data_IF_542942064437
#
_entry.id   IF_542942064437
#
_cell.length_a   1.000
_cell.length_b   1.000
_cell.length_c   1.000
_cell.angle_alpha   90.00
_cell.angle_beta   90.00
_cell.angle_gamma   90.00
#
_symmetry.space_group_name_H-M   'P 1'
#
loop_
_entity.id
_entity.type
_entity.pdbx_description
1 polymer ?
#
# COMPACT_ATOMS: atom_id res chain seq x y z
N UNK A 1 -39.32 32.33 -8.72
CA UNK A 1 -38.17 32.56 -9.47
C UNK A 1 -38.05 31.40 -10.98
N UNK A 2 -38.03 31.50 -12.11
CA UNK A 2 -37.82 30.83 -13.21
C UNK A 2 -36.61 30.82 -13.85
N UNK A 3 -36.26 29.41 -14.22
CA UNK A 3 -35.03 29.21 -14.72
C UNK A 3 -35.00 27.93 -15.99
N UNK A 4 -34.96 28.73 -17.23
CA UNK A 4 -34.61 27.38 -18.35
C UNK A 4 -33.36 27.12 -18.51
N UNK A 5 -33.43 25.58 -18.19
CA UNK A 5 -32.23 24.91 -18.52
C UNK A 5 -32.12 23.69 -19.27
N UNK A 6 -31.02 23.06 -20.01
CA UNK A 6 -30.89 21.73 -20.60
C UNK A 6 -29.78 21.52 -19.80
N UNK A 7 -29.56 20.28 -19.44
CA UNK A 7 -28.28 19.89 -18.74
C UNK A 7 -27.87 18.54 -20.04
N UNK A 8 -26.79 18.58 -20.86
CA UNK A 8 -26.02 17.91 -21.97
C UNK A 8 -25.02 16.76 -20.98
N UNK A 9 -25.03 15.53 -21.95
CA UNK A 9 -23.96 14.42 -21.22
C UNK A 9 -22.54 15.43 -20.37
N UNK A 10 -22.01 16.04 -21.42
CA UNK A 10 -21.14 16.92 -21.28
C UNK A 10 -21.35 17.30 -19.64
N UNK A 11 -22.60 18.48 -19.39
CA UNK A 11 -22.75 18.93 -18.02
C UNK A 11 -22.38 17.98 -17.08
N UNK A 12 -22.86 16.57 -17.44
CA UNK A 12 -22.71 15.80 -15.98
C UNK A 12 -21.59 14.99 -15.82
N UNK A 13 -20.88 14.79 -16.91
CA UNK A 13 -19.30 14.62 -17.23
C UNK A 13 -18.05 15.00 -16.34
N UNK A 14 -18.46 16.85 -16.94
CA UNK A 14 -17.32 18.01 -16.31
C UNK A 14 -17.91 18.08 -15.06
N UNK A 15 -18.96 18.21 -14.39
CA UNK A 15 -19.44 18.06 -12.74
C UNK A 15 -18.60 17.04 -12.49
N UNK A 16 -18.36 15.78 -12.46
CA UNK A 16 -18.00 14.60 -12.17
C UNK A 16 -16.30 14.67 -12.10
N UNK A 17 -15.83 15.06 -12.84
CA UNK A 17 -14.56 15.81 -13.32
C UNK A 17 -14.19 16.74 -12.59
N UNK A 18 -14.90 17.38 -11.93
CA UNK A 18 -14.62 18.49 -10.92
C UNK A 18 -14.52 18.06 -9.55
N UNK A 19 -15.29 17.35 -9.31
CA UNK A 19 -15.36 16.49 -8.12
C UNK A 19 -14.07 16.12 -7.72
N UNK A 20 -13.68 15.08 -9.13
CA UNK A 20 -13.16 13.81 -9.06
C UNK A 20 -11.40 14.58 -8.97
N UNK A 21 -11.39 16.05 -9.35
CA UNK A 21 -9.94 16.61 -9.47
C UNK A 21 -9.97 17.33 -7.64
N UNK A 22 -10.84 17.81 -7.52
CA UNK A 22 -11.02 17.95 -6.06
C UNK A 22 -10.30 16.45 -5.12
N UNK A 23 -10.93 15.33 -5.60
CA UNK A 23 -10.44 14.25 -4.82
C UNK A 23 -9.09 14.05 -5.47
N UNK A 24 -8.27 13.75 -5.85
CA UNK A 24 -7.64 13.53 -6.72
C UNK A 24 -6.37 14.78 -6.39
N UNK A 25 -6.54 15.58 -6.11
CA UNK A 25 -5.52 16.60 -5.40
C UNK A 25 -5.27 16.43 -3.90
N UNK A 26 -6.39 15.84 -3.11
CA UNK A 26 -6.18 15.40 -1.41
C UNK A 26 -5.29 13.29 -1.91
N UNK A 27 -5.89 13.56 -2.94
CA UNK A 27 -5.12 11.89 -3.17
C UNK A 27 -3.06 12.21 -3.30
N UNK A 28 -2.98 12.96 -4.11
CA UNK A 28 -1.75 13.45 -4.25
C UNK A 28 -1.19 13.97 -2.76
N UNK A 29 -1.52 14.77 -2.18
CA UNK A 29 -1.16 15.17 -0.94
C UNK A 29 -0.78 14.09 0.12
N UNK A 30 -1.73 13.04 0.13
CA UNK A 30 -1.52 11.59 0.92
C UNK A 30 -0.40 11.20 -0.05
N UNK A 31 -0.46 10.96 -1.01
CA UNK A 31 0.61 9.89 -1.66
C UNK A 31 2.46 10.80 -1.32
N UNK A 32 2.17 11.78 -1.48
CA UNK A 32 3.58 11.78 -1.03
C UNK A 32 4.17 12.37 0.30
N UNK A 33 2.71 12.32 1.33
CA UNK A 33 3.03 11.80 2.91
C UNK A 33 3.69 9.94 3.11
N UNK A 34 2.68 9.53 2.08
CA UNK A 34 3.34 8.11 2.13
C UNK A 34 5.04 7.68 1.32
N UNK A 35 5.00 8.66 -0.08
CA UNK A 35 6.49 8.30 -0.47
C UNK A 35 7.58 8.99 1.05
N UNK A 36 7.05 10.32 1.59
CA UNK A 36 8.44 10.71 2.92
C UNK A 36 8.77 9.54 3.86
N UNK A 37 7.23 8.43 3.92
CA UNK A 37 7.46 7.75 4.86
C UNK A 37 7.90 6.66 4.38
N UNK A 38 7.95 5.98 2.98
CA UNK A 38 8.64 4.93 2.65
C UNK A 38 10.47 5.04 2.27
N UNK A 39 10.65 6.61 1.76
CA UNK A 39 11.75 7.29 1.82
C UNK A 39 12.82 7.29 3.18
N UNK A 40 11.95 7.08 3.98
CA UNK A 40 12.45 7.71 5.87
C UNK A 40 12.99 5.63 5.90
N UNK A 41 11.59 4.81 5.94
CA UNK A 41 12.35 3.32 5.67
C UNK A 41 13.07 2.57 5.04
N UNK A 42 13.40 3.28 3.56
CA UNK A 42 14.88 2.93 2.73
C UNK A 42 15.80 3.73 2.61
N UNK A 43 16.15 4.78 3.87
CA UNK A 43 17.23 5.33 3.94
C UNK A 43 18.69 4.28 4.86
N UNK A 44 17.90 3.62 5.27
CA UNK A 44 18.52 2.51 6.38
C UNK A 44 19.02 1.36 5.49
N UNK A 45 18.27 1.17 4.08
CA UNK A 45 18.20 -0.22 3.50
C UNK A 45 19.64 -0.13 2.83
N UNK A 46 21.01 -1.42 3.33
CA UNK A 46 21.44 -1.74 2.04
C UNK A 46 21.58 -1.81 0.82
N UNK A 47 19.63 -2.01 0.72
CA UNK A 47 18.98 -2.07 -1.13
C UNK A 47 19.60 -0.86 -1.86
N UNK A 48 19.29 -1.22 -3.51
CA UNK A 48 19.77 -0.29 -4.04
C UNK A 48 18.66 0.91 -4.28
N UNK A 49 18.67 2.01 -3.31
CA UNK A 49 17.81 2.96 -3.22
C UNK A 49 17.06 3.52 -4.39
N UNK A 50 17.80 3.96 -5.06
CA UNK A 50 17.42 4.47 -6.49
C UNK A 50 16.38 3.59 -7.67
N UNK A 51 16.37 2.17 -6.88
CA UNK A 51 16.00 1.08 -7.39
C UNK A 51 14.33 1.25 -7.32
N UNK A 52 14.25 1.08 -5.75
CA UNK A 52 13.49 1.00 -5.14
C UNK A 52 12.30 2.37 -5.00
N UNK A 53 12.86 3.14 -5.22
CA UNK A 53 12.71 5.12 -5.69
C UNK A 53 12.30 4.69 -6.88
N UNK A 54 12.17 4.38 -8.09
CA UNK A 54 11.78 4.31 -8.93
C UNK A 54 10.25 3.27 -8.87
N UNK A 55 10.86 2.39 -8.04
CA UNK A 55 9.70 1.18 -8.11
C UNK A 55 8.55 2.11 -7.42
N UNK A 56 9.26 2.14 -6.20
CA UNK A 56 7.90 3.42 -5.85
C UNK A 56 7.15 4.50 -6.67
N UNK A 57 7.30 5.21 -7.30
CA UNK A 57 6.94 6.31 -7.98
C UNK A 57 5.86 5.86 -9.45
N UNK A 58 6.17 4.33 -9.51
CA UNK A 58 5.63 4.02 -10.41
C UNK A 58 4.47 3.15 -10.01
N UNK A 59 4.47 2.94 -8.96
CA UNK A 59 3.22 2.03 -8.29
C UNK A 59 2.39 3.69 -7.92
N UNK A 60 3.14 4.46 -7.59
CA UNK A 60 2.21 5.76 -7.12
C UNK A 60 1.55 6.58 -8.42
N UNK A 61 1.81 6.54 -9.40
CA UNK A 61 2.01 7.25 -10.17
C UNK A 61 0.69 6.24 -10.96
N UNK A 62 0.51 5.15 -10.97
CA UNK A 62 0.14 3.91 -10.96
C UNK A 62 -1.88 4.15 -10.15
N UNK A 63 -1.49 3.75 -8.82
CA UNK A 63 -2.50 4.42 -8.07
C UNK A 63 -3.22 5.45 -8.14
N UNK A 64 -2.42 6.55 -8.52
CA UNK A 64 -3.00 7.75 -8.93
C UNK A 64 -3.88 7.80 -10.29
N UNK A 65 -3.67 7.24 -10.94
CA UNK A 65 -4.30 7.51 -12.36
C UNK A 65 -5.63 6.61 -12.31
N UNK A 66 -5.24 5.30 -11.65
CA UNK A 66 -6.25 4.23 -11.50
C UNK A 66 -7.07 5.21 -10.32
N UNK A 67 -6.99 5.62 -9.32
CA UNK A 67 -7.91 6.29 -8.33
C UNK A 67 -8.76 7.36 -8.93
N UNK A 68 -8.33 8.47 -9.90
CA UNK A 68 -9.03 8.88 -11.12
C UNK A 68 -9.94 8.27 -12.27
N UNK A 69 -9.11 7.69 -13.14
CA UNK A 69 -9.97 6.97 -14.19
C UNK A 69 -10.93 6.17 -14.10
N UNK A 70 -11.28 5.22 -12.71
CA UNK A 70 -11.66 3.99 -12.66
C UNK A 70 -12.76 4.82 -12.26
N UNK A 71 -13.41 5.41 -11.47
CA UNK A 71 -14.66 6.16 -10.78
C UNK A 71 -15.18 6.93 -12.37
N UNK A 72 -14.31 7.82 -13.00
CA UNK A 72 -14.77 9.01 -14.28
C UNK A 72 -15.26 7.70 -15.20
N UNK A 73 -14.71 6.62 -15.92
CA UNK A 73 -15.10 5.46 -16.50
C UNK A 73 -16.28 5.19 -15.69
N UNK A 74 -16.59 4.46 -14.86
CA UNK A 74 -17.61 3.99 -14.16
C UNK A 74 -18.89 4.79 -13.76
N UNK A 75 -18.83 6.24 -14.20
CA UNK A 75 -19.74 7.06 -13.93
C UNK A 75 -20.43 7.46 -15.21
N UNK A 76 -19.06 7.54 -16.30
CA UNK A 76 -19.64 8.03 -17.37
C UNK A 76 -20.31 6.62 -18.43
N UNK A 77 -20.31 5.16 -18.13
CA UNK A 77 -21.07 4.40 -18.79
C UNK A 77 -22.45 4.86 -18.00
N UNK A 78 -22.61 5.13 -16.90
CA UNK A 78 -23.50 4.90 -15.89
C UNK A 78 -24.69 6.03 -16.56
N UNK A 79 -23.96 7.19 -16.61
CA UNK A 79 -24.71 8.14 -17.44
C UNK A 79 -25.26 7.91 -18.98
N UNK A 80 -24.12 7.60 -19.41
CA UNK A 80 -24.90 6.62 -20.91
C UNK A 80 -26.26 5.88 -20.80
N UNK A 81 -25.89 4.80 -19.68
CA UNK A 81 -27.27 4.03 -19.65
C UNK A 81 -28.45 4.62 -19.10
N UNK A 82 -28.19 5.77 -17.89
CA UNK A 82 -29.08 6.49 -18.01
C UNK A 82 -29.93 7.43 -18.59
N UNK A 83 -28.86 8.07 -20.01
CA UNK A 83 -29.77 8.66 -21.14
C UNK A 83 -29.96 7.57 -21.81
N UNK A 84 -30.05 6.84 -22.03
CA UNK A 84 -30.45 5.93 -23.24
C UNK A 84 -31.57 5.06 -22.72
N UNK A 85 -31.79 5.13 -21.51
CA UNK A 85 -33.15 4.62 -20.55
C UNK A 85 -34.03 5.43 -20.09
N UNK A 86 -33.71 6.75 -19.93
CA UNK A 86 -34.73 7.88 -19.44
C UNK A 86 -34.45 9.12 -20.72
N UNK A 87 -35.12 8.96 -22.23
CA UNK A 87 -34.32 10.46 -22.73
C UNK A 87 -34.95 11.67 -22.36
N UNK A 88 -35.82 11.70 -21.41
CA UNK A 88 -36.18 12.64 -20.35
C UNK A 88 -35.31 14.06 -19.76
N UNK A 89 -34.42 12.80 -19.78
CA UNK A 89 -33.43 13.49 -18.57
C UNK A 89 -32.64 14.53 -19.45
N UNK A 90 -32.53 14.60 -20.97
CA UNK A 90 -31.82 15.64 -21.70
C UNK A 90 -32.47 16.35 -22.47
N UNK A 91 -33.90 16.37 -21.67
CA UNK A 91 -34.54 17.22 -23.12
C UNK A 91 -34.37 18.95 -21.83
N UNK A 92 -35.14 20.38 -22.73
CA UNK A 92 -35.68 21.22 -21.97
C UNK A 92 -36.20 21.41 -20.95
N UNK A 93 -35.87 22.12 -19.79
CA UNK A 93 -36.73 21.79 -18.39
C UNK A 93 -37.39 23.47 -18.19
N UNK A 94 -38.08 23.78 -17.46
CA UNK A 94 -38.29 24.66 -16.66
C UNK A 94 -38.04 24.45 -14.95
N UNK A 95 -37.15 25.28 -14.25
CA UNK A 95 -36.69 25.19 -12.54
C UNK A 95 -37.89 26.45 -12.74
N UNK A 96 -38.96 26.07 -11.41
CA UNK A 96 -39.51 27.18 -10.76
C UNK A 96 -39.83 26.66 -9.23
N UNK A 97 -39.06 27.93 -8.50
CA UNK A 97 -39.15 28.26 -6.86
C UNK A 97 -40.51 28.06 -6.29
N UNK A 98 -41.30 27.14 -5.80
CA UNK A 98 -42.40 27.10 -5.20
C UNK A 98 -42.79 27.05 -3.71
N UNK A 99 -43.48 27.26 -2.95
CA UNK A 99 -44.05 27.46 -1.34
C UNK A 99 -43.34 25.67 -1.16
N UNK A 100 -43.79 24.84 -1.68
CA UNK A 100 -43.21 23.39 -1.39
C UNK A 100 -42.30 22.91 -1.40
N UNK A 101 -41.31 23.49 -2.38
CA UNK A 101 -40.42 22.87 -2.76
C UNK A 101 -39.79 23.77 -4.45
N UNK A 102 -38.74 23.05 -5.15
CA UNK A 102 -38.28 23.17 -6.94
C UNK A 102 -39.18 21.95 -7.25
N UNK A 103 -39.94 22.64 -8.14
CA UNK A 103 -40.54 22.57 -9.30
C UNK A 103 -39.84 21.88 -10.79
N UNK A 104 -39.49 21.22 -10.97
CA UNK A 104 -39.42 21.24 -12.53
C UNK A 104 -40.01 20.36 -13.62
N UNK A 105 -40.16 21.44 -14.37
CA UNK A 105 -41.14 21.07 -15.95
C UNK A 105 -40.54 20.60 -16.95
N UNK A 106 -40.50 19.57 -17.88
CA UNK A 106 -40.15 19.08 -19.57
C UNK A 106 -40.65 19.81 -20.04
N UNK A 107 -40.23 20.85 -21.08
CA UNK A 107 -41.07 21.77 -22.03
C UNK A 107 -41.91 20.34 -23.36
N UNK A 108 -40.94 19.86 -23.41
CA UNK A 108 -41.65 18.92 -24.57
C UNK A 108 -42.31 17.39 -24.11
N UNK A 109 -42.08 16.78 -22.84
CA UNK A 109 -42.73 15.39 -22.12
C UNK A 109 -44.06 16.35 -21.79
N UNK A 110 -43.91 17.46 -20.61
CA UNK A 110 -44.82 17.58 -19.53
C UNK A 110 -44.61 17.07 -18.07
N UNK A 111 -43.51 16.69 -18.24
CA UNK A 111 -42.98 15.79 -16.97
C UNK A 111 -42.76 16.90 -16.08
N UNK A 112 -43.85 16.51 -14.91
CA UNK A 112 -43.50 17.60 -13.97
C UNK A 112 -42.63 16.52 -12.64
N UNK A 113 -41.52 17.77 -11.89
CA UNK A 113 -40.96 16.63 -10.59
C UNK A 113 -40.96 17.83 -9.43
N UNK A 114 -41.48 17.61 -9.17
CA UNK A 114 -41.87 18.30 -7.63
C UNK A 114 -41.11 17.71 -6.63
N UNK A 115 -39.55 18.37 -5.72
CA UNK A 115 -38.81 18.06 -4.79
C UNK A 115 -38.89 18.87 -3.61
N UNK A 116 -39.80 18.44 -2.89
CA UNK A 116 -39.94 19.13 -1.80
C UNK A 116 -39.23 19.52 -0.88
N UNK A 117 -39.23 20.66 -0.03
CA UNK A 117 -38.25 20.91 1.28
C UNK A 117 -37.13 19.96 1.81
N UNK A 118 -37.93 19.10 2.22
CA UNK A 118 -37.90 18.01 3.20
C UNK A 118 -37.56 17.10 2.21
N UNK A 119 -37.52 16.77 1.03
CA UNK A 119 -36.86 15.88 0.21
C UNK A 119 -35.74 16.50 0.09
N UNK A 120 -34.67 17.81 -0.09
CA UNK A 120 -33.57 18.15 0.14
C UNK A 120 -32.54 17.75 1.02
N UNK A 121 -31.37 16.72 0.93
CA UNK A 121 -30.82 16.54 1.97
C UNK A 121 -29.52 17.27 1.61
N UNK A 122 -29.01 17.73 0.52
CA UNK A 122 -27.82 19.22 0.54
C UNK A 122 -27.32 19.32 -0.71
N UNK A 123 -27.36 20.46 -0.75
CA UNK A 123 -26.44 21.48 -1.82
C UNK A 123 -24.89 21.70 -2.12
N UNK A 124 -25.04 21.06 -2.91
CA UNK A 124 -23.46 21.20 -3.52
C UNK A 124 -22.82 22.08 -4.31
N UNK A 125 -21.78 22.95 -4.12
CA UNK A 125 -21.52 24.00 -5.30
C UNK A 125 -20.15 23.59 -5.93
N UNK A 126 -19.80 24.07 -6.69
CA UNK A 126 -18.65 23.83 -7.59
C UNK A 126 -18.65 25.04 -8.51
N UNK A 127 -17.48 25.40 -9.30
CA UNK A 127 -17.30 26.94 -9.76
C UNK A 127 -18.42 26.92 -11.09
N UNK A 128 -18.83 26.05 -11.56
CA UNK A 128 -20.14 25.60 -12.75
C UNK A 128 -20.73 25.20 -12.40
N UNK A 129 -21.23 24.62 -11.59
CA UNK A 129 -22.38 24.05 -10.89
C UNK A 129 -23.22 24.01 -9.64
N UNK A 130 -24.32 23.89 -9.67
CA UNK A 130 -25.13 23.42 -8.32
C UNK A 130 -25.96 22.05 -8.64
N UNK A 131 -25.48 21.21 -7.39
CA UNK A 131 -25.84 19.65 -7.31
C UNK A 131 -26.90 19.94 -5.91
N UNK A 132 -28.12 19.34 -6.47
CA UNK A 132 -28.78 19.45 -5.18
C UNK A 132 -29.29 17.70 -5.03
N UNK A 133 -28.87 17.43 -3.69
CA UNK A 133 -28.97 15.66 -3.56
C UNK A 133 -30.68 15.65 -3.19
N UNK A 134 -31.36 14.67 -3.67
CA UNK A 134 -32.50 14.67 -2.30
C UNK A 134 -32.80 13.07 -2.22
N UNK A 135 -33.67 12.74 -0.87
CA UNK A 135 -33.67 11.56 -0.67
C UNK A 135 -34.49 10.60 -1.81
N UNK A 136 -35.55 10.96 -2.62
CA UNK A 136 -35.79 10.50 -3.38
C UNK A 136 -35.15 10.00 -4.80
N UNK A 137 -33.59 10.48 -4.50
CA UNK A 137 -32.29 10.35 -5.10
C UNK A 137 -32.65 11.01 -7.10
N UNK A 138 -33.62 11.45 -7.01
CA UNK A 138 -33.42 12.78 -8.08
C UNK A 138 -33.28 13.82 -8.40
N UNK A 139 -31.53 13.54 -8.17
CA UNK A 139 -31.12 14.82 -8.17
C UNK A 139 -31.27 15.89 -8.87
N UNK A 140 -31.02 16.94 -8.59
CA UNK A 140 -30.63 18.08 -9.53
C UNK A 140 -29.69 18.36 -9.65
N UNK A 141 -29.04 18.86 -10.95
CA UNK A 141 -27.99 19.31 -11.54
C UNK A 141 -28.56 20.83 -11.97
N UNK A 142 -27.48 21.82 -12.28
CA UNK A 142 -27.47 23.28 -12.85
C UNK A 142 -26.39 24.09 -13.30
N UNK A 143 -26.04 23.95 -14.25
CA UNK A 143 -25.31 24.59 -14.46
C UNK A 143 -25.56 25.97 -14.62
N UNK A 144 -24.09 27.00 -13.92
CA UNK A 144 -24.38 28.63 -13.41
C UNK A 144 -24.24 29.18 -15.20
N UNK A 145 -24.23 28.81 -16.32
CA UNK A 145 -24.31 29.52 -17.13
C UNK A 145 -26.27 29.30 -17.56
N UNK A 146 -26.96 28.83 -16.89
CA UNK A 146 -28.42 28.88 -17.67
C UNK A 146 -28.87 30.62 -16.35
N UNK A 147 -28.28 30.95 -15.94
CA UNK A 147 -28.32 32.46 -15.09
C UNK A 147 -27.59 33.48 -15.89
N UNK A 148 -28.77 34.60 -15.41
CA UNK A 148 -28.68 35.27 -16.27
C UNK A 148 -27.34 36.02 -15.63
N UNK A 149 -26.92 35.93 -14.21
CA UNK A 149 -25.84 36.57 -13.81
C UNK A 149 -25.56 35.49 -12.41
N UNK A 150 -24.29 35.44 -12.04
CA UNK A 150 -23.80 35.38 -10.82
C UNK A 150 -24.22 35.81 -9.13
N UNK A 151 -25.48 36.80 -9.41
CA UNK A 151 -25.73 37.63 -8.25
C UNK A 151 -27.40 36.70 -8.31
N UNK A 152 -27.57 36.36 -9.68
CA UNK A 152 -28.79 35.08 -9.76
C UNK A 152 -28.62 33.88 -9.05
N UNK A 153 -27.73 33.11 -9.49
CA UNK A 153 -26.88 32.17 -8.77
C UNK A 153 -27.12 32.10 -7.53
N UNK A 154 -26.41 33.76 -6.90
CA UNK A 154 -26.45 33.52 -5.52
C UNK A 154 -28.12 33.50 -4.71
N UNK A 155 -28.88 34.41 -5.37
CA UNK A 155 -30.35 34.32 -5.29
C UNK A 155 -31.14 33.29 -5.34
N UNK A 156 -30.46 32.71 -5.83
CA UNK A 156 -31.60 30.74 -6.28
C UNK A 156 -30.85 30.21 -5.22
N UNK A 157 -29.33 30.33 -4.74
CA UNK A 157 -29.17 29.45 -3.70
C UNK A 157 -29.51 29.95 -2.06
N UNK A 158 -29.32 31.31 -1.82
CA UNK A 158 -30.36 31.60 -0.66
C UNK A 158 -31.98 31.44 -0.53
N UNK A 159 -32.26 31.48 -1.49
CA UNK A 159 -33.38 31.09 -1.39
C UNK A 159 -34.01 29.56 -1.27
N UNK A 160 -33.09 28.66 -1.57
CA UNK A 160 -33.14 27.45 -2.03
C UNK A 160 -33.00 26.69 -0.20
N UNK A 161 -31.35 27.30 0.54
CA UNK A 161 -31.16 27.09 1.65
C UNK A 161 -32.10 27.81 2.88
N UNK A 162 -32.55 28.75 2.66
CA UNK A 162 -33.20 29.46 3.33
C UNK A 162 -34.74 28.83 4.01
N UNK A 163 -35.13 28.01 2.84
CA UNK A 163 -36.31 26.63 2.89
C UNK A 163 -35.86 25.99 3.39
N UNK A 164 -34.43 25.06 3.64
CA UNK A 164 -34.33 23.45 3.65
C UNK A 164 -34.55 23.56 5.27
N UNK A 165 -35.32 23.02 6.36
CA UNK A 165 -35.22 22.62 7.74
C UNK A 165 -34.39 22.16 7.74
N UNK A 166 -33.22 22.87 8.47
CA UNK A 166 -32.04 22.73 9.03
C UNK A 166 -31.94 22.12 10.32
N UNK A 167 -32.56 21.20 10.37
CA UNK A 167 -32.21 20.10 12.25
C UNK A 167 -31.09 19.56 12.48
N UNK A 168 -30.03 20.10 11.32
CA UNK A 168 -28.63 19.53 11.65
C UNK A 168 -27.65 20.21 11.87
N UNK A 169 -26.67 20.80 12.78
CA UNK A 169 -25.91 21.49 13.25
C UNK A 169 -24.62 21.82 12.02
N UNK A 170 -24.62 21.32 10.80
CA UNK A 170 -23.73 21.14 9.75
C UNK A 170 -23.85 21.80 8.33
N UNK A 171 -24.71 22.48 8.01
CA UNK A 171 -24.64 23.19 7.33
C UNK A 171 -23.97 24.22 6.66
N UNK A 172 -22.44 23.90 6.51
CA UNK A 172 -21.75 25.05 5.66
C UNK A 172 -21.20 24.68 4.18
N UNK A 173 -21.55 26.16 3.60
CA UNK A 173 -20.99 26.51 2.30
C UNK A 173 -19.52 25.84 2.78
N UNK A 174 -19.42 25.73 1.67
CA UNK A 174 -18.10 25.43 1.64
C UNK A 174 -16.90 24.58 2.11
N UNK A 175 -17.61 22.90 2.31
CA UNK A 175 -16.27 21.78 1.82
C UNK A 175 -16.64 20.45 2.09
N UNK A 176 -16.86 19.54 0.81
CA UNK A 176 -16.83 18.54 0.49
C UNK A 176 -16.83 17.82 1.60
N UNK A 177 -17.87 17.41 2.34
CA UNK A 177 -18.27 16.48 3.42
C UNK A 177 -19.54 15.68 3.03
N UNK A 178 -19.83 14.81 2.33
CA UNK A 178 -20.68 13.74 2.18
C UNK A 178 -20.86 13.21 3.74
N UNK A 179 -22.07 13.16 4.68
CA UNK A 179 -22.49 11.99 5.47
C UNK A 179 -22.73 11.14 4.76
N UNK A 180 -21.90 10.08 4.69
CA UNK A 180 -21.98 8.55 4.31
C UNK A 180 -22.82 8.08 5.20
N UNK A 181 -23.98 7.10 5.09
CA UNK A 181 -24.43 5.98 5.85
C UNK A 181 -23.09 5.28 6.00
N UNK A 182 -22.87 5.22 7.13
CA UNK A 182 -21.62 4.47 8.02
C UNK A 182 -21.88 3.63 7.99
N UNK A 183 -21.23 3.16 7.17
CA UNK A 183 -20.71 1.40 6.76
C UNK A 183 -19.77 1.35 7.95
N UNK A 184 -20.42 0.72 9.10
CA UNK A 184 -19.09 1.19 10.32
C UNK A 184 -18.24 0.07 9.93
N UNK A 185 -17.08 0.87 10.17
CA UNK A 185 -15.35 0.50 9.61
C UNK A 185 -15.96 -1.18 11.10
N UNK A 186 -15.35 -2.69 10.52
CA UNK A 186 -15.30 -3.91 11.16
C UNK A 186 -13.50 -3.98 11.83
N UNK A 187 -13.32 -3.22 12.43
CA UNK A 187 -12.50 -2.62 13.65
C UNK A 187 -11.41 -4.34 13.93
N UNK A 188 -12.40 -5.21 13.99
CA UNK A 188 -12.03 -7.05 14.25
C UNK A 188 -10.95 -7.06 13.21
N UNK A 189 -10.83 -6.52 12.05
CA UNK A 189 -10.24 -6.54 11.02
C UNK A 189 -8.69 -6.17 11.67
N UNK A 190 -8.25 -5.29 12.48
CA UNK A 190 -7.10 -5.29 12.60
C UNK A 190 -6.99 -5.89 13.72
N UNK A 191 -7.51 -6.88 14.20
CA UNK A 191 -6.49 -8.13 14.55
C UNK A 191 -5.53 -9.13 13.86
N UNK A 192 -6.02 -8.66 12.53
CA UNK A 192 -5.09 -9.72 11.54
C UNK A 192 -3.64 -8.64 11.68
N UNK A 193 -3.62 -7.35 12.13
CA UNK A 193 -2.23 -6.77 11.93
C UNK A 193 -1.49 -7.55 12.83
N UNK A 194 -1.80 -8.13 13.89
CA UNK A 194 -0.63 -8.82 15.05
C UNK A 194 -0.01 -10.36 14.45
N UNK A 195 -0.13 -10.26 13.31
CA UNK A 195 0.58 -11.51 12.58
C UNK A 195 1.80 -10.40 11.61
N UNK A 196 2.50 -10.94 11.75
CA UNK A 196 3.98 -10.04 10.69
C UNK A 196 3.62 -10.17 9.59
N UNK A 197 3.98 -9.38 8.70
CA UNK A 197 4.10 -9.26 7.43
C UNK A 197 2.44 -9.33 6.89
N UNK A 198 1.71 -10.20 6.98
CA UNK A 198 0.10 -10.28 7.00
C UNK A 198 -0.22 -8.92 7.11
N UNK A 199 -0.07 -8.35 8.92
CA UNK A 199 -0.63 -7.82 9.21
C UNK A 199 0.00 -6.25 8.93
N UNK A 200 1.34 -5.90 8.00
CA UNK A 200 1.06 -4.54 7.07
C UNK A 200 0.77 -4.63 6.16
N UNK A 201 0.20 -5.76 5.36
CA UNK A 201 -0.66 -5.73 4.09
C UNK A 201 -1.63 -5.09 4.48
N UNK A 202 -2.67 -5.84 5.66
CA UNK A 202 -3.52 -5.51 6.42
C UNK A 202 -3.49 -4.24 6.71
N UNK A 203 -2.90 -3.80 7.36
CA UNK A 203 -2.87 -2.33 7.82
C UNK A 203 -2.51 -1.17 6.93
N UNK A 204 -1.53 -1.74 6.28
CA UNK A 204 -2.12 -0.60 4.50
C UNK A 204 -3.99 -0.56 3.95
N UNK A 205 -4.10 -1.94 3.76
CA UNK A 205 -5.31 -1.62 3.12
C UNK A 205 -6.13 -0.88 4.27
N UNK A 206 -6.17 -0.69 5.67
CA UNK A 206 -6.75 -0.35 6.51
C UNK A 206 -6.82 1.41 6.47
N UNK A 207 -5.62 1.40 6.30
CA UNK A 207 -4.89 3.20 6.19
C UNK A 207 -5.73 3.38 4.80
N UNK A 208 -6.00 3.01 3.84
CA UNK A 208 -6.81 2.94 2.36
C UNK A 208 -8.40 3.17 2.75
N UNK A 209 -8.71 2.54 3.03
CA UNK A 209 -9.97 2.32 3.05
C UNK A 209 -10.62 3.44 4.44
N UNK A 210 -9.42 2.96 5.99
CA UNK A 210 -9.45 4.47 6.81
C UNK A 210 -10.17 5.86 5.81
N UNK A 211 -8.93 6.01 5.39
CA UNK A 211 -8.79 7.21 4.52
C UNK A 211 -9.55 7.77 3.36
N UNK A 212 -10.12 6.80 2.30
CA UNK A 212 -10.95 7.04 1.51
C UNK A 212 -11.91 6.41 1.40
N UNK A 213 -12.36 5.78 2.69
CA UNK A 213 -14.14 4.99 2.39
C UNK A 213 -14.62 5.23 3.90
N UNK A 214 -14.11 4.53 4.93
CA UNK A 214 -14.62 4.98 6.06
C UNK A 214 -14.52 6.71 6.97
N UNK A 215 -13.74 7.16 6.13
CA UNK A 215 -12.62 8.45 6.73
C UNK A 215 -12.96 8.19 8.20
N UNK A 216 -12.34 7.43 8.53
CA UNK A 216 -12.47 7.18 10.24
C UNK A 216 -10.75 7.41 10.90
N UNK A 217 -10.26 7.82 11.61
CA UNK A 217 -9.43 8.45 12.28
C UNK A 217 -8.91 6.81 13.03
N UNK A 218 -9.42 6.28 13.38
CA UNK A 218 -8.91 4.77 14.21
C UNK A 218 -8.81 3.81 13.51
N UNK A 219 -9.30 3.66 12.21
CA UNK A 219 -9.28 2.43 10.98
C UNK A 219 -7.93 3.10 10.82
N UNK A 220 -7.29 4.12 10.38
CA UNK A 220 -6.16 4.88 10.02
C UNK A 220 -5.41 4.30 11.06
N UNK A 221 -5.53 4.36 12.21
CA UNK A 221 -4.44 4.40 13.31
C UNK A 221 -4.11 2.89 13.89
N UNK A 222 -5.16 2.30 13.43
CA UNK A 222 -5.16 0.61 13.66
C UNK A 222 -4.08 0.06 12.84
N UNK A 223 -4.23 0.55 11.39
CA UNK A 223 -3.73 -0.14 9.96
C UNK A 223 -2.19 0.48 10.30
N UNK A 224 -1.68 2.18 10.85
CA UNK A 224 -0.20 2.51 11.03
C UNK A 224 0.52 1.43 12.43
N UNK A 225 -0.47 1.33 13.40
CA UNK A 225 0.06 0.71 14.38
C UNK A 225 0.59 -0.97 14.39
N UNK A 226 -0.68 -1.26 13.54
CA UNK A 226 0.02 -2.78 12.50
C UNK A 226 1.01 -2.63 11.87
N UNK A 227 1.21 -1.64 10.71
CA UNK A 227 2.41 -1.56 10.31
C UNK A 227 3.86 -1.41 11.06
N UNK A 228 3.86 -0.29 11.92
CA UNK A 228 4.97 -0.04 12.90
C UNK A 228 5.20 -1.88 14.07
N UNK A 229 4.40 -2.31 14.51
CA UNK A 229 3.98 -3.57 14.79
C UNK A 229 5.15 -4.86 14.38
N UNK A 230 4.89 -4.76 13.17
CA UNK A 230 5.92 -5.34 11.99
C UNK A 230 6.97 -5.08 11.96
N UNK A 231 7.33 -3.61 11.76
CA UNK A 231 8.95 -3.50 11.72
C UNK A 231 9.33 -3.71 13.02
N UNK A 232 8.79 -3.53 14.11
CA UNK A 232 9.10 -3.26 15.45
C UNK A 232 9.44 -5.38 15.30
N UNK A 233 9.07 -5.95 15.22
CA UNK A 233 9.47 -7.18 15.16
C UNK A 233 10.40 -7.77 14.41
N UNK A 234 10.51 -7.42 13.28
CA UNK A 234 12.06 -7.66 12.40
C UNK A 234 13.36 -6.61 13.08
N UNK A 235 12.63 -5.90 13.47
CA UNK A 235 14.10 -4.60 14.27
C UNK A 235 14.19 -5.80 15.18
N UNK A 236 13.53 -6.38 16.15
CA UNK A 236 13.58 -7.10 17.71
C UNK A 236 14.46 -8.15 17.29
N UNK A 237 13.77 -9.34 16.31
CA UNK A 237 14.93 -9.97 15.18
C UNK A 237 16.19 -9.72 15.25
N UNK A 238 16.25 -9.20 14.09
CA UNK A 238 17.61 -8.56 13.60
C UNK A 238 18.67 -7.98 15.38
N UNK A 239 18.36 -7.03 15.96
CA UNK A 239 18.68 -6.96 16.79
C UNK A 239 19.01 -8.63 17.62
N UNK A 240 18.25 -9.12 18.23
CA UNK A 240 18.35 -10.16 19.10
C UNK A 240 19.24 -11.56 18.36
N UNK A 241 19.21 -11.45 17.03
CA UNK A 241 20.33 -12.16 16.46
C UNK A 241 21.74 -11.98 16.38
N UNK A 242 22.11 -10.55 16.48
CA UNK A 242 23.09 -10.08 16.30
C UNK A 242 23.71 -9.68 17.59
N UNK A 243 22.69 -9.74 19.09
CA UNK A 243 23.27 -9.58 20.65
C UNK A 243 23.15 -10.44 21.53
N UNK A 244 22.32 -11.31 21.15
CA UNK A 244 22.14 -12.40 22.00
C UNK A 244 22.84 -13.70 21.99
N UNK A 245 23.81 -14.06 23.04
CA UNK A 245 24.42 -15.19 23.38
C UNK A 245 24.12 -16.28 22.96
N UNK A 246 23.21 -16.55 23.35
CA UNK A 246 22.36 -17.71 23.03
C UNK A 246 22.13 -17.97 21.46
N UNK A 247 21.60 -17.22 21.16
CA UNK A 247 21.15 -17.21 19.59
C UNK A 247 22.76 -17.67 18.68
N UNK A 248 23.72 -16.46 18.93
CA UNK A 248 25.32 -16.73 18.34
C UNK A 248 25.86 -18.55 19.07
N UNK A 249 25.47 -18.53 19.82
CA UNK A 249 25.91 -20.62 20.37
C UNK A 249 24.98 -21.16 19.48
N UNK A 250 23.69 -20.87 19.80
CA UNK A 250 23.10 -22.33 18.32
C UNK A 250 23.43 -22.22 16.99
N UNK A 251 23.42 -20.95 16.48
CA UNK A 251 24.07 -20.73 14.95
C UNK A 251 25.49 -21.73 15.06
N UNK A 252 26.11 -21.03 16.06
CA UNK A 252 27.89 -21.71 16.04
C UNK A 252 27.49 -23.25 16.04
N UNK A 253 26.42 -24.06 16.55
CA UNK A 253 26.66 -25.09 16.72
C UNK A 253 25.72 -25.89 15.58
N UNK A 254 24.84 -25.16 14.65
CA UNK A 254 24.82 -25.20 13.63
C UNK A 254 25.72 -25.27 12.20
N UNK A 255 27.24 -24.47 12.30
CA UNK A 255 27.98 -24.46 11.39
C UNK A 255 28.91 -25.64 11.96
N UNK A 256 28.80 -26.19 12.65
CA UNK A 256 29.88 -26.79 13.29
C UNK A 256 29.55 -28.32 12.76
N UNK A 257 28.01 -28.59 12.52
CA UNK A 257 27.46 -29.74 12.24
C UNK A 257 27.75 -29.68 10.49
N UNK A 258 27.47 -28.67 10.17
CA UNK A 258 28.16 -28.35 8.53
C UNK A 258 29.19 -28.71 7.88
N UNK A 259 30.47 -28.13 8.83
CA UNK A 259 31.51 -27.69 9.10
C UNK A 259 32.26 -29.42 8.83
N UNK A 260 31.29 -30.03 10.14
CA UNK A 260 31.95 -31.59 9.98
C UNK A 260 31.50 -32.63 8.68
N UNK A 261 30.23 -31.98 8.10
CA UNK A 261 30.10 -32.79 6.67
C UNK A 261 30.62 -33.06 5.17
N UNK A 262 31.45 -30.97 5.65
CA UNK A 262 32.14 -30.95 4.67
C UNK A 262 33.54 -31.48 4.90
N UNK A 263 33.96 -31.73 5.88
CA UNK A 263 34.96 -32.59 6.06
C UNK A 263 34.65 -33.84 5.41
N UNK A 264 33.71 -34.79 5.88
CA UNK A 264 33.47 -36.05 5.36
C UNK A 264 33.62 -36.35 3.98
N UNK A 265 32.83 -35.11 2.73
CA UNK A 265 33.10 -34.69 1.72
C UNK A 265 34.39 -34.56 1.15
N UNK A 266 34.91 -33.72 1.79
CA UNK A 266 36.61 -33.55 1.37
C UNK A 266 37.60 -34.97 1.50
N UNK A 267 37.32 -35.54 2.41
CA UNK A 267 38.05 -36.84 2.91
C UNK A 267 37.49 -37.77 1.87
N UNK A 268 36.45 -37.84 1.35
CA UNK A 268 35.68 -38.82 0.63
C UNK A 268 36.03 -38.28 -0.98
N UNK A 269 35.87 -36.86 -1.28
CA UNK A 269 36.49 -36.79 -2.30
C UNK A 269 38.25 -37.12 -2.34
N UNK A 270 38.78 -36.85 -1.76
CA UNK A 270 40.59 -37.96 -1.66
C UNK A 270 40.42 -39.13 -1.82
N UNK A 271 39.48 -39.56 -1.14
CA UNK A 271 39.49 -41.20 -1.61
C UNK A 271 39.16 -41.47 -3.06
N UNK A 272 38.18 -40.73 -3.83
CA UNK A 272 37.81 -40.90 -5.50
C UNK A 272 38.97 -40.79 -6.03
N UNK A 273 39.93 -39.27 -5.97
CA UNK A 273 40.24 -38.68 -6.87
C UNK A 273 42.39 -38.70 -6.92
N UNK A 274 42.35 -39.55 -5.52
CA UNK A 274 43.62 -39.43 -5.21
C UNK A 274 44.79 -38.26 -4.31
N UNK A 275 43.71 -37.27 -4.38
CA UNK A 275 44.05 -35.74 -4.21
C UNK A 275 43.20 -34.87 -3.87
N UNK A 276 43.15 -34.21 -2.74
CA UNK A 276 42.45 -33.31 -2.18
C UNK A 276 42.28 -31.91 -3.17
N UNK A 277 40.86 -31.57 -3.28
CA UNK A 277 40.51 -30.87 -4.33
C UNK A 277 40.99 -29.32 -4.24
N UNK A 278 41.45 -28.67 -4.84
CA UNK A 278 42.55 -27.51 -5.15
C UNK A 278 41.08 -26.45 -4.48
N UNK A 279 39.86 -26.18 -4.61
CA UNK A 279 38.69 -25.08 -3.91
C UNK A 279 37.04 -26.29 -3.68
N UNK A 280 36.52 -26.06 -3.21
CA UNK A 280 35.65 -26.49 -2.55
C UNK A 280 34.30 -26.72 -3.56
N UNK A 281 34.30 -25.80 -4.71
CA UNK A 281 33.32 -25.98 -5.48
C UNK A 281 33.81 -27.23 -7.06
N UNK A 282 35.42 -27.68 -6.84
CA UNK A 282 35.02 -28.79 -7.49
C UNK A 282 34.90 -29.80 -6.74
N UNK A 283 34.27 -29.84 -5.36
CA UNK A 283 33.78 -31.31 -4.82
C UNK A 283 31.84 -31.40 -5.50
N UNK A 284 31.49 -30.89 -6.73
CA UNK A 284 30.14 -30.79 -7.18
C UNK A 284 30.47 -32.64 -7.91
N UNK A 285 29.64 -33.62 -6.76
CA UNK A 285 29.67 -34.70 -7.47
C UNK A 285 28.62 -35.15 -7.87
N UNK A 286 28.13 -35.61 -8.80
CA UNK A 286 26.77 -36.56 -9.10
C UNK A 286 25.48 -35.91 -8.51
N UNK A 287 25.27 -34.83 -8.33
CA UNK A 287 24.04 -33.99 -8.07
C UNK A 287 23.71 -33.93 -6.40
N UNK A 288 24.81 -34.45 -5.48
CA UNK A 288 24.83 -33.98 -4.13
C UNK A 288 25.98 -32.63 -4.36
N UNK A 289 25.65 -31.20 -4.42
CA UNK A 289 26.14 -29.75 -4.44
C UNK A 289 26.72 -29.90 -3.08
N UNK A 290 28.05 -30.01 -3.03
CA UNK A 290 28.54 -29.70 -1.75
C UNK A 290 28.67 -28.13 -1.21
N UNK A 291 27.84 -27.97 -0.21
CA UNK A 291 27.54 -26.63 0.47
C UNK A 291 28.41 -25.82 1.19
N UNK A 292 29.44 -25.29 0.00
CA UNK A 292 30.19 -24.12 0.15
C UNK A 292 30.24 -22.50 1.10
N UNK A 293 28.53 -22.73 1.21
CA UNK A 293 27.98 -21.39 1.82
C UNK A 293 28.38 -21.80 3.38
N UNK A 294 28.64 -20.82 4.16
CA UNK A 294 28.42 -20.49 5.28
C UNK A 294 27.64 -20.13 5.79
N UNK A 295 26.36 -20.48 6.57
CA UNK A 295 24.73 -19.75 6.70
C UNK A 295 25.21 -18.40 7.46
N UNK A 296 26.38 -18.61 8.51
CA UNK A 296 26.33 -17.75 9.35
C UNK A 296 26.82 -16.61 8.36
N UNK A 297 27.87 -16.64 8.00
CA UNK A 297 28.37 -15.52 7.09
C UNK A 297 27.31 -14.49 6.58
N UNK A 298 26.49 -15.72 5.42
CA UNK A 298 25.72 -15.43 4.59
C UNK A 298 24.23 -14.31 5.87
N UNK A 299 23.56 -14.71 6.75
CA UNK A 299 22.83 -14.90 7.99
C UNK A 299 23.62 -13.33 8.27
N UNK A 300 24.42 -13.50 8.71
CA UNK A 300 25.30 -11.72 9.30
C UNK A 300 25.13 -10.64 8.36
N UNK A 301 24.81 -11.04 7.01
CA UNK A 301 24.56 -10.45 6.10
C UNK A 301 26.02 -10.25 4.36
N UNK A 302 26.78 -11.09 4.78
CA UNK A 302 27.62 -11.52 3.49
C UNK A 302 27.29 -12.26 2.01
N UNK A 303 26.75 -12.09 1.30
CA UNK A 303 26.16 -12.54 0.26
C UNK A 303 27.26 -13.65 -0.78
N UNK A 304 28.26 -13.63 0.40
CA UNK A 304 29.56 -14.64 -0.86
C UNK A 304 29.90 -15.14 0.13
N UNK A 305 28.94 -15.17 1.52
CA UNK A 305 29.80 -15.92 2.73
C UNK A 305 30.02 -17.29 2.44
N UNK A 306 31.10 -17.44 2.43
CA UNK A 306 31.71 -18.96 2.17
C UNK A 306 32.58 -19.53 3.09
N UNK A 307 32.77 -20.63 3.59
CA UNK A 307 33.75 -21.56 4.39
C UNK A 307 35.48 -21.22 3.18
N UNK A 308 35.83 -20.62 4.89
CA UNK A 308 37.93 -20.45 4.77
C UNK A 308 38.02 -21.79 3.93
N UNK A 309 38.63 -22.52 2.77
CA UNK A 309 38.73 -23.70 2.42
C UNK A 309 40.62 -23.40 2.09
N UNK A 310 41.60 -23.87 2.27
CA UNK A 310 42.88 -23.87 1.86
C UNK A 310 43.67 -25.17 1.98
N UNK A 311 43.95 -25.91 0.41
CA UNK A 311 45.35 -27.06 0.48
C UNK A 311 46.18 -26.31 0.81
N UNK A 312 46.83 -26.98 1.48
CA UNK A 312 48.44 -27.25 2.02
C UNK A 312 49.17 -28.28 2.00
N UNK A 313 49.66 -28.91 0.70
CA UNK A 313 50.31 -30.09 -0.41
C UNK A 313 49.42 -31.30 0.39
N UNK A 314 49.35 -32.24 1.19
CA UNK A 314 48.47 -33.20 1.55
C UNK A 314 47.72 -33.01 2.65
N UNK A 315 47.43 -31.99 2.52
CA UNK A 315 46.54 -31.43 3.92
C UNK A 315 46.02 -30.23 3.64
N UNK A 316 45.04 -29.74 4.36
CA UNK A 316 44.11 -28.35 4.44
C UNK A 316 43.35 -27.90 5.99
N UNK A 317 43.08 -26.82 5.91
CA UNK A 317 42.55 -26.22 6.82
C UNK A 317 40.82 -25.53 6.39
N UNK A 318 40.08 -26.00 7.05
CA UNK A 318 38.54 -25.32 6.89
C UNK A 318 38.14 -24.81 8.34
N UNK A 319 37.44 -23.89 8.20
CA UNK A 319 36.87 -22.78 9.43
C UNK A 319 35.56 -22.35 8.66
N UNK A 320 34.75 -21.39 9.54
CA UNK A 320 34.38 -20.24 9.35
C UNK A 320 34.90 -19.11 10.23
N UNK A 321 34.89 -18.11 9.29
CA UNK A 321 35.03 -16.73 10.07
C UNK A 321 34.36 -16.04 11.41
N UNK A 322 32.85 -17.01 11.47
CA UNK A 322 32.00 -16.40 12.63
C UNK A 322 31.59 -15.19 12.17
N UNK A 323 30.65 -14.40 13.32
CA UNK A 323 29.62 -14.11 12.92
C UNK A 323 30.56 -12.41 12.75
N UNK A 324 32.19 -12.33 13.27
CA UNK A 324 32.87 -10.91 13.38
C UNK A 324 33.46 -11.15 11.51
N UNK A 325 33.33 -11.94 10.78
CA UNK A 325 33.57 -12.12 9.62
C UNK A 325 34.89 -12.21 8.95
N UNK A 326 35.97 -11.95 10.45
CA UNK A 326 37.12 -12.27 9.98
C UNK A 326 38.03 -13.01 10.11
N UNK A 327 38.26 -13.52 9.37
CA UNK A 327 39.14 -14.67 9.67
C UNK A 327 40.53 -14.86 10.74
N UNK A 328 40.58 -15.64 11.35
CA UNK A 328 42.09 -16.28 12.46
C UNK A 328 41.63 -15.09 13.35
N UNK A 329 40.51 -15.05 14.07
CA UNK A 329 39.80 -14.31 15.13
C UNK A 329 39.53 -15.42 16.40
N UNK A 330 39.40 -15.06 17.26
CA UNK A 330 38.53 -15.93 18.45
C UNK A 330 37.09 -16.66 18.37
N UNK A 331 36.41 -15.36 17.56
CA UNK A 331 35.18 -15.85 16.33
C UNK A 331 35.06 -16.75 15.43
N UNK A 332 35.97 -17.16 14.89
CA UNK A 332 36.60 -18.59 13.84
C UNK A 332 36.07 -19.79 14.51
N UNK A 333 35.17 -20.34 13.90
CA UNK A 333 34.29 -21.58 14.12
C UNK A 333 35.39 -22.88 13.40
N UNK A 334 35.45 -23.89 14.31
CA UNK A 334 36.36 -24.89 13.44
C UNK A 334 35.41 -26.06 13.64
N UNK A 335 35.67 -27.07 12.73
CA UNK A 335 35.20 -28.86 12.85
C UNK A 335 35.20 -29.13 14.25
N UNK A 336 34.14 -30.01 14.65
CA UNK A 336 34.15 -30.40 15.97
C UNK A 336 33.86 -32.07 15.52
N UNK A 337 34.81 -32.68 15.23
CA UNK A 337 34.68 -34.74 15.11
C UNK A 337 35.53 -35.55 16.16
N UNK A 338 34.84 -36.54 16.55
CA UNK A 338 35.14 -37.23 17.31
C UNK A 338 35.87 -38.39 16.47
N UNK A 339 37.15 -37.50 15.76
CA UNK A 339 37.66 -38.66 15.00
C UNK A 339 39.25 -38.18 15.29
N UNK A 340 40.08 -39.01 15.06
CA UNK A 340 41.76 -38.89 15.11
C UNK A 340 42.47 -37.90 13.92
N UNK A 341 42.52 -36.79 14.26
CA UNK A 341 43.12 -36.06 12.87
C UNK A 341 43.58 -36.37 11.98
N UNK A 342 45.01 -37.04 13.02
CA UNK A 342 46.17 -37.75 11.97
C UNK A 342 45.61 -38.57 10.89
N UNK A 343 44.08 -39.02 10.78
CA UNK A 343 43.86 -40.17 9.91
C UNK A 343 43.17 -39.42 8.51
N UNK A 344 43.27 -38.37 9.06
CA UNK A 344 42.37 -37.57 7.52
C UNK A 344 43.43 -36.19 7.50
N UNK A 345 43.28 -35.28 6.57
CA UNK A 345 44.17 -33.90 6.11
C UNK A 345 43.73 -32.81 6.96
N UNK A 346 42.59 -32.85 7.37
CA UNK A 346 42.97 -31.65 8.31
C UNK A 346 43.22 -31.25 9.49
N UNK A 347 43.55 -30.15 9.11
CA UNK A 347 44.83 -29.34 9.90
C UNK A 347 43.58 -27.65 11.05
N UNK A 348 43.71 -28.27 11.88
CA UNK A 348 43.00 -26.96 13.16
C UNK A 348 43.89 -26.33 13.52
N UNK A 349 43.27 -25.51 13.47
CA UNK A 349 44.73 -24.29 14.22
C UNK A 349 43.52 -23.14 15.04
N UNK A 350 43.62 -23.74 16.49
CA UNK A 350 42.69 -22.80 17.47
C UNK A 350 43.89 -22.14 17.81
N UNK A 351 43.11 -21.00 17.31
CA UNK A 351 43.84 -19.26 18.09
C UNK A 351 43.20 -19.05 19.39
#
# INVERSE_FOLDING_TARGET
>A
MEIEYQNTKKDFVDYFKTILKERFKKSILFMLLMLAFLLYFLYDSKCNWYVSLIIIAIILIFISTLSYFLPLWKFTNKIDRSIKSKPNYAEPRIVTLTDDGIKTEGKKSGTSILRTWDDIISIKLTEQFIFISTKSKENLLLSERWFSSKNEVSKFINSVQSRINVGTPNFFVNKTTRSYKTIKPRYLIGFLCLIPLIGAFVGIGMMIYGLFVYKDKWVVFIGAVGILFTVAIFKSMDYSATNNPQFKKAWAETDKGELNSLVKQIEFYKIQNGTYPDSLKQMDFKGEIANESDPLLIFSGDKNGVYNYHKIGKKYTLFSSGIDKTPNTADDIYPSLQIDTNKIGLIINRR
#
